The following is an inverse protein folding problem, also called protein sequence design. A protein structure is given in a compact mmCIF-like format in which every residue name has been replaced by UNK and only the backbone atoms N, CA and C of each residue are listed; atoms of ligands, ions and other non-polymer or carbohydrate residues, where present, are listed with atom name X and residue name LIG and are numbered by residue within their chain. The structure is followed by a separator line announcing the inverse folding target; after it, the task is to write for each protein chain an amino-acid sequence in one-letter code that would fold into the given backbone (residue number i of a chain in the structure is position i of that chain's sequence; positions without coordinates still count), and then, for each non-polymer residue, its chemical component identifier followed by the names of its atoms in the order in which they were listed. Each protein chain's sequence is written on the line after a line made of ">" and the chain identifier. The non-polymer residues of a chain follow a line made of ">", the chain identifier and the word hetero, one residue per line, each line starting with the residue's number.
data_IF_870095186294
#
_entry.id   IF_870095186294
#
_cell.length_a   1.000
_cell.length_b   1.000
_cell.length_c   1.000
_cell.angle_alpha   90.00
_cell.angle_beta   90.00
_cell.angle_gamma   90.00
#
_symmetry.space_group_name_H-M   'P 1'
#
loop_
_entity.id
_entity.type
_entity.pdbx_description
1 polymer ?
#
# COMPACT_ATOMS: atom_id res chain seq x y z
N UNK A 1 -17.30 -4.26 25.08
CA UNK A 1 -16.61 -3.77 23.85
C UNK A 1 -16.75 -4.60 22.92
N UNK A 2 -17.81 -4.89 22.37
CA UNK A 2 -17.81 -5.34 20.99
C UNK A 2 -17.73 -4.76 19.73
N UNK A 3 -16.66 -3.59 19.53
CA UNK A 3 -15.88 -2.40 18.70
C UNK A 3 -15.73 -3.83 17.49
N UNK A 4 -16.46 -3.39 16.66
CA UNK A 4 -17.24 -4.58 15.51
C UNK A 4 -16.01 -4.82 14.95
N UNK A 5 -15.84 -6.21 15.01
CA UNK A 5 -14.44 -7.41 14.69
C UNK A 5 -14.53 -7.10 13.11
N UNK A 6 -15.36 -7.17 12.42
CA UNK A 6 -15.90 -6.93 10.71
C UNK A 6 -15.25 -5.36 10.93
N UNK A 7 -15.34 -4.61 11.46
CA UNK A 7 -15.04 -2.80 10.90
C UNK A 7 -13.26 -3.44 11.23
N UNK A 8 -12.85 -3.98 11.68
CA UNK A 8 -11.13 -4.08 12.32
C UNK A 8 -10.47 -4.79 10.91
N UNK A 9 -11.08 -5.73 10.78
CA UNK A 9 -10.92 -6.86 9.67
C UNK A 9 -11.00 -5.64 8.07
N UNK A 10 -11.90 -5.46 7.74
CA UNK A 10 -12.23 -4.50 6.64
C UNK A 10 -10.79 -3.62 6.81
N UNK A 11 -10.71 -2.80 7.87
CA UNK A 11 -9.15 -1.86 8.08
C UNK A 11 -7.90 -2.36 7.63
N UNK A 12 -7.84 -3.64 8.40
CA UNK A 12 -6.83 -4.48 7.91
C UNK A 12 -6.77 -4.46 6.37
N UNK A 13 -7.69 -4.91 5.76
CA UNK A 13 -8.31 -5.21 4.51
C UNK A 13 -7.41 -3.84 3.32
N UNK A 14 -7.95 -2.89 4.45
CA UNK A 14 -7.83 -1.70 2.78
C UNK A 14 -6.48 -1.25 3.13
N UNK A 15 -5.80 -1.47 4.39
CA UNK A 15 -4.54 -0.95 4.82
C UNK A 15 -3.16 -1.62 3.78
N UNK A 16 -3.71 -3.03 3.98
CA UNK A 16 -3.11 -4.32 3.13
C UNK A 16 -3.29 -3.75 1.73
N UNK A 17 -4.21 -2.94 1.35
CA UNK A 17 -4.77 -3.44 -0.30
C UNK A 17 -3.97 -1.78 -0.87
N UNK A 18 -3.61 -0.63 0.30
CA UNK A 18 -3.54 0.22 -0.01
C UNK A 18 -2.45 0.48 -0.09
N UNK A 19 -0.91 -0.12 1.30
CA UNK A 19 0.05 -0.41 0.87
C UNK A 19 1.13 -0.79 -0.34
N UNK A 20 0.32 -2.03 -0.63
CA UNK A 20 0.46 -3.03 -1.62
C UNK A 20 -0.02 -2.55 -3.15
N UNK A 21 -0.96 -1.04 -2.77
CA UNK A 21 -0.77 -0.18 -4.03
C UNK A 21 0.16 0.62 -4.42
N UNK A 22 -0.17 1.08 -3.22
CA UNK A 22 0.98 2.46 -3.17
C UNK A 22 3.24 2.76 -3.50
N UNK A 23 3.42 1.05 -2.93
CA UNK A 23 4.51 0.82 -3.22
C UNK A 23 4.80 0.92 -4.72
N UNK A 24 4.48 0.01 -5.36
CA UNK A 24 4.27 -0.34 -6.96
C UNK A 24 3.97 1.34 -7.40
N UNK A 25 2.82 1.80 -6.97
CA UNK A 25 2.85 3.41 -8.11
C UNK A 25 4.01 4.43 -7.57
N UNK A 26 4.37 4.53 -6.59
CA UNK A 26 5.68 5.37 -6.12
C UNK A 26 6.71 4.81 -6.61
N UNK A 27 6.94 3.57 -6.76
CA UNK A 27 8.29 2.77 -8.26
C UNK A 27 8.42 3.37 -9.43
N UNK A 28 6.88 3.06 -9.82
CA UNK A 28 6.49 3.69 -11.66
C UNK A 28 7.00 4.74 -11.78
N UNK A 29 6.35 6.24 -10.61
CA UNK A 29 6.75 7.36 -10.80
C UNK A 29 7.94 7.45 -10.78
N UNK A 30 9.02 6.95 -9.95
CA UNK A 30 10.37 7.18 -9.69
C UNK A 30 11.03 6.22 -11.33
N UNK A 31 10.61 5.66 -11.96
CA UNK A 31 11.21 4.76 -12.97
C UNK A 31 10.50 6.02 -14.28
N UNK A 32 9.76 6.40 -14.21
CA UNK A 32 8.81 7.55 -15.13
C UNK A 32 9.89 9.02 -14.90
N UNK A 33 10.01 9.44 -13.92
CA UNK A 33 10.76 11.10 -13.84
C UNK A 33 12.05 10.50 -13.59
N UNK A 34 12.53 9.88 -12.70
CA UNK A 34 14.14 9.99 -12.77
C UNK A 34 15.20 8.84 -13.51
N UNK A 35 14.49 7.63 -13.87
CA UNK A 35 15.00 6.86 -14.77
C UNK A 35 14.76 7.38 -16.35
N UNK A 36 13.95 8.38 -16.68
CA UNK A 36 13.70 9.14 -18.05
C UNK A 36 12.74 8.20 -18.92
N UNK A 37 12.47 7.17 -18.25
CA UNK A 37 11.40 6.63 -19.01
C UNK A 37 10.42 7.08 -20.03
N UNK A 38 9.64 7.91 -19.67
CA UNK A 38 9.17 9.11 -20.32
C UNK A 38 10.09 9.37 -21.77
N UNK A 39 11.36 9.47 -21.81
CA UNK A 39 12.20 10.28 -22.94
C UNK A 39 12.36 9.23 -23.73
N UNK A 40 12.82 7.66 -23.23
CA UNK A 40 13.09 6.97 -24.07
C UNK A 40 11.98 6.02 -24.87
N UNK A 41 11.00 5.88 -24.15
CA UNK A 41 9.56 5.89 -24.65
C UNK A 41 9.14 6.84 -25.79
N UNK A 42 9.10 8.07 -25.71
CA UNK A 42 8.90 9.10 -26.84
C UNK A 42 10.01 8.80 -27.81
N UNK A 43 11.16 8.37 -27.54
CA UNK A 43 12.76 8.52 -28.62
C UNK A 43 12.14 7.20 -29.47
N UNK A 44 11.38 6.24 -29.07
CA UNK A 44 10.92 4.86 -29.58
C UNK A 44 11.81 3.70 -28.98
N UNK A 45 12.54 4.22 -28.13
CA UNK A 45 13.80 3.33 -28.19
C UNK A 45 13.45 2.21 -27.36
N UNK A 46 12.68 1.45 -27.03
CA UNK A 46 11.81 0.33 -26.59
C UNK A 46 10.20 1.05 -26.22
N UNK A 47 9.77 0.18 -26.65
CA UNK A 47 8.29 -0.25 -26.11
C UNK A 47 7.61 -0.51 -24.83
N UNK A 48 6.62 0.35 -24.96
CA UNK A 48 5.82 0.49 -23.06
C UNK A 48 5.98 -0.97 -22.54
N UNK A 49 5.38 -2.28 -23.57
CA UNK A 49 4.98 -3.64 -23.24
C UNK A 49 6.78 -4.03 -22.77
N UNK A 50 7.49 -3.71 -23.21
CA UNK A 50 8.91 -4.04 -23.42
C UNK A 50 9.29 -3.39 -21.86
N UNK A 51 9.37 -2.26 -21.70
CA UNK A 51 9.52 -1.75 -20.46
C UNK A 51 9.09 -2.65 -18.72
N UNK A 52 7.40 -2.84 -19.11
CA UNK A 52 6.63 -3.48 -18.13
C UNK A 52 6.67 -4.72 -17.77
N UNK A 53 7.26 -6.13 -18.79
CA UNK A 53 7.94 -6.83 -18.95
C UNK A 53 9.31 -7.15 -17.97
N UNK A 54 9.84 -6.14 -18.28
CA UNK A 54 11.16 -6.22 -17.57
C UNK A 54 11.26 -5.61 -15.93
N UNK A 55 10.55 -5.02 -15.69
CA UNK A 55 10.01 -4.03 -14.75
C UNK A 55 9.14 -5.09 -13.82
N UNK A 56 8.02 -6.16 -14.40
CA UNK A 56 6.99 -6.41 -13.93
C UNK A 56 7.52 -7.58 -12.78
N UNK A 57 8.44 -7.58 -12.15
CA UNK A 57 9.12 -8.84 -11.46
C UNK A 57 8.97 -8.06 -10.37
N UNK A 58 9.70 -6.44 -10.45
CA UNK A 58 10.23 -5.93 -8.90
C UNK A 58 8.50 -5.18 -8.74
N UNK A 59 7.89 -4.62 -9.63
CA UNK A 59 7.00 -4.09 -8.99
C UNK A 59 5.86 -5.11 -8.35
N UNK A 60 5.71 -6.42 -8.54
CA UNK A 60 4.99 -7.42 -8.01
C UNK A 60 5.81 -7.67 -6.83
N UNK A 61 7.17 -7.78 -6.20
CA UNK A 61 7.89 -7.63 -5.24
C UNK A 61 7.77 -6.59 -4.11
N UNK A 62 7.56 -5.63 -4.49
CA UNK A 62 7.32 -4.26 -3.91
C UNK A 62 5.69 -4.05 -3.73
N UNK A 63 5.16 -4.97 -4.25
CA UNK A 63 3.57 -5.08 -3.75
C UNK A 63 3.45 -6.05 -2.19
N UNK A 64 3.94 -7.15 -2.64
CA UNK A 64 4.01 -7.89 -1.98
C UNK A 64 4.98 -7.38 -0.04
N UNK A 65 6.23 -6.69 -0.94
CA UNK A 65 6.58 -5.66 0.93
C UNK A 65 5.81 -5.20 1.45
N UNK A 66 4.85 -4.03 0.68
CA UNK A 66 3.57 -3.19 0.90
C UNK A 66 2.56 -3.90 1.61
N UNK A 67 2.03 -5.37 0.93
CA UNK A 67 0.96 -5.42 1.71
C UNK A 67 1.47 -6.25 3.18
N UNK A 68 2.82 -6.54 2.98
CA UNK A 68 3.21 -6.94 4.66
C UNK A 68 3.69 -5.40 5.29
N UNK A 69 3.99 -4.79 4.96
CA UNK A 69 4.32 -3.56 5.51
C UNK A 69 2.50 -2.89 6.01
N UNK A 70 1.84 -3.06 5.24
CA UNK A 70 0.34 -2.91 5.47
C UNK A 70 0.35 -3.82 6.92
N UNK A 71 0.25 -5.27 6.50
CA UNK A 71 -0.18 -5.87 8.01
C UNK A 71 0.65 -5.90 9.47
N UNK A 72 2.05 -5.43 9.04
CA UNK A 72 2.28 -4.99 10.08
C UNK A 72 2.44 -4.00 11.22
N UNK A 73 2.08 -2.48 10.03
CA UNK A 73 1.48 -1.75 10.37
C UNK A 73 0.12 -1.67 11.36
N UNK A 74 -0.87 -2.33 10.82
CA UNK A 74 -1.86 -2.95 11.31
C UNK A 74 -1.66 -3.80 12.84
N UNK A 75 -0.70 -4.93 12.65
CA UNK A 75 -0.78 -5.26 14.09
C UNK A 75 -0.21 -4.60 14.89
N UNK A 76 0.58 -3.46 14.80
CA UNK A 76 1.03 -2.33 15.95
C UNK A 76 -0.13 -1.48 16.33
N UNK A 77 -1.07 -0.93 15.44
CA UNK A 77 -2.14 -0.50 15.44
C UNK A 77 -3.06 -0.97 16.36
N UNK A 78 -3.89 -2.22 15.75
CA UNK A 78 -4.22 -3.77 16.66
C UNK A 78 -3.94 -2.89 18.46
N UNK A 79 -2.77 -3.63 18.41
CA UNK A 79 -2.30 -3.51 20.19
C UNK A 79 -2.54 -2.58 20.36
N UNK A 80 -2.36 -1.10 19.79
CA UNK A 80 -2.11 0.31 20.70
C UNK A 80 -3.51 0.19 21.22
N UNK A 81 -4.54 -0.24 19.81
CA UNK A 81 -6.13 0.47 20.12
C UNK A 81 -6.65 -0.68 21.29
N UNK A 82 -6.07 -1.98 21.50
CA UNK A 82 -6.16 -2.63 22.59
C UNK A 82 -6.51 -1.88 24.33
N UNK A 83 -5.49 -1.16 24.19
CA UNK A 83 -5.15 -0.74 25.59
C UNK A 83 -5.64 0.62 26.12
N UNK A 84 -5.86 1.51 24.66
CA UNK A 84 -6.58 2.67 24.67
C UNK A 84 -7.16 2.87 23.72
N UNK A 85 -8.77 3.16 23.17
CA UNK A 85 -9.00 3.10 22.15
C UNK A 85 -9.33 4.83 22.32
N UNK A 86 -8.72 5.64 21.29
CA UNK A 86 -8.92 6.94 21.32
C UNK A 86 -10.75 7.29 20.65
N UNK A 87 -11.20 6.09 20.43
CA UNK A 87 -12.64 6.32 19.84
C UNK A 87 -13.60 6.12 20.85
N UNK A 88 -13.17 5.52 21.60
CA UNK A 88 -14.36 5.49 23.14
C UNK A 88 -14.78 6.51 23.59
N UNK A 89 -13.87 7.84 23.15
CA UNK A 89 -14.52 9.54 23.65
C UNK A 89 -15.46 9.61 22.67
N UNK A 90 -15.65 8.87 21.36
CA UNK A 90 -16.85 9.58 21.04
C UNK A 90 -17.74 8.84 20.75
N UNK A 91 -18.20 7.87 21.39
CA UNK A 91 -19.25 6.79 21.51
C UNK A 91 -19.49 6.63 22.62
N UNK A 92 -19.34 7.28 23.76
CA UNK A 92 -19.83 7.70 24.77
C UNK A 92 -20.79 8.64 24.78
N UNK A 93 -22.15 8.56 23.95
CA UNK A 93 -22.93 9.44 24.09
C UNK A 93 -23.45 9.22 25.24
N UNK A 94 -23.94 10.20 26.29
CA UNK A 94 -24.73 10.24 27.20
C UNK A 94 -25.88 11.25 26.89
#
# INVERSE_FOLDING_TARGET
>A
MRFNTKVRIALLAYLVMAFAVALPVVAFVCDLIINGVIIDLLKSTYSFSDFYNFRRIIYLRLSLIGAILGGVLWLFFYRKYTYHDPLDRYFTKK
#
